data_IF_725913028504
#
_entry.id   IF_725913028504
#
_cell.length_a   1.000
_cell.length_b   1.000
_cell.length_c   1.000
_cell.angle_alpha   90.00
_cell.angle_beta   90.00
_cell.angle_gamma   90.00
#
_symmetry.space_group_name_H-M   'P 1'
#
loop_
_entity.id
_entity.type
_entity.pdbx_description
1 polymer ?
#
# COMPACT_ATOMS: atom_id res chain seq x y z
N UNK A 1 6.22 0.35 -13.82
CA UNK A 1 5.09 0.43 -14.59
C UNK A 1 4.52 1.87 -13.73
N UNK A 2 3.53 2.34 -14.29
CA UNK A 2 2.66 3.80 -13.39
C UNK A 2 1.80 3.33 -13.01
N UNK A 3 1.00 3.17 -11.84
CA UNK A 3 -0.72 3.72 -11.12
C UNK A 3 -0.90 4.50 -11.07
N UNK A 4 -1.59 5.02 -11.31
CA UNK A 4 -2.21 6.81 -10.78
C UNK A 4 -3.37 6.06 -9.92
N UNK A 5 -3.36 6.48 -8.72
CA UNK A 5 -3.69 6.52 -7.27
C UNK A 5 -4.25 8.03 -7.45
N UNK A 6 -4.94 8.25 -7.87
CA UNK A 6 -5.43 9.57 -7.99
C UNK A 6 -4.67 11.03 -8.80
N UNK A 7 -4.49 11.74 -8.11
CA UNK A 7 -3.78 13.00 -9.28
C UNK A 7 -2.22 12.60 -8.64
N UNK A 8 -1.62 11.32 -8.17
CA UNK A 8 0.00 11.02 -7.64
C UNK A 8 0.49 9.99 -8.74
N UNK A 9 1.63 10.43 -9.45
CA UNK A 9 2.68 9.82 -10.22
C UNK A 9 3.35 8.99 -9.12
N UNK A 10 2.92 7.69 -8.31
CA UNK A 10 3.84 6.44 -8.18
C UNK A 10 4.23 5.96 -8.69
N UNK A 11 5.70 5.76 -8.64
CA UNK A 11 6.61 4.64 -9.88
C UNK A 11 7.15 3.39 -9.41
N UNK A 12 6.37 2.68 -9.73
CA UNK A 12 6.94 1.50 -9.22
C UNK A 12 8.05 0.79 -9.89
N UNK A 13 9.07 -0.16 -8.91
CA UNK A 13 10.10 -0.31 -10.19
C UNK A 13 9.46 -1.39 -10.84
N UNK A 14 8.63 -2.09 -10.75
CA UNK A 14 8.50 -3.81 -11.24
C UNK A 14 6.72 -3.93 -10.78
N UNK A 15 6.56 -4.96 -11.74
CA UNK A 15 4.77 -5.20 -11.40
C UNK A 15 4.83 -5.77 -9.94
N UNK A 16 5.94 -6.54 -9.63
CA UNK A 16 5.36 -7.10 -8.12
C UNK A 16 5.53 -6.50 -7.13
N UNK A 17 5.82 -5.15 -7.21
CA UNK A 17 6.39 -3.96 -6.32
C UNK A 17 5.09 -3.48 -6.12
N UNK A 18 4.51 -3.57 -7.37
CA UNK A 18 3.06 -2.23 -7.36
C UNK A 18 1.74 -3.34 -7.12
N UNK A 19 1.99 -4.89 -7.13
CA UNK A 19 1.07 -5.73 -6.83
C UNK A 19 0.87 -5.83 -5.23
N UNK A 20 2.31 -5.40 -4.61
CA UNK A 20 2.43 -5.62 -3.03
C UNK A 20 1.77 -4.11 -2.64
N UNK A 21 2.40 -3.65 -3.00
CA UNK A 21 1.88 -1.80 -2.74
C UNK A 21 0.21 -1.91 -2.91
N UNK A 22 -0.45 -2.61 -3.51
CA UNK A 22 -2.19 -2.55 -3.52
C UNK A 22 -2.62 -3.22 -3.30
N UNK A 23 -1.77 -4.22 -2.58
CA UNK A 23 -2.44 -5.04 -1.67
C UNK A 23 -2.44 -5.14 -0.23
N UNK A 24 -1.39 -4.28 0.55
CA UNK A 24 -1.33 -3.43 1.72
C UNK A 24 -2.21 -2.75 1.49
N UNK A 25 -1.96 -1.44 0.84
CA UNK A 25 -3.37 -0.99 0.50
C UNK A 25 -4.54 -1.33 0.27
N UNK A 26 -5.32 -2.21 -0.01
CA UNK A 26 -6.84 -3.11 0.42
C UNK A 26 -6.65 -3.26 1.56
N UNK A 27 -5.58 -3.92 1.98
CA UNK A 27 -5.71 -4.79 3.94
C UNK A 27 -6.29 -2.89 4.68
N UNK A 28 -5.24 -2.30 4.64
CA UNK A 28 -5.28 -0.59 5.19
C UNK A 28 -6.91 -0.11 5.08
N UNK A 29 -7.51 -0.17 3.75
CA UNK A 29 -8.83 0.19 3.84
C UNK A 29 -9.51 -0.65 4.46
N UNK A 30 -9.71 -1.69 4.42
CA UNK A 30 -10.34 -2.87 5.38
C UNK A 30 -10.48 -2.56 7.14
N UNK A 31 -9.01 -2.32 7.33
CA UNK A 31 -8.59 -2.53 8.39
C UNK A 31 -8.84 -0.82 9.14
N UNK A 32 -8.99 0.06 8.37
CA UNK A 32 -9.04 1.38 8.57
C UNK A 32 -10.89 1.51 8.89
N UNK A 33 -11.48 0.85 7.94
CA UNK A 33 -12.98 0.97 7.66
C UNK A 33 -13.55 2.16 6.84
N UNK A 34 -12.51 3.09 5.93
CA UNK A 34 -12.70 4.27 5.91
C UNK A 34 -11.77 4.25 4.25
N UNK A 35 -11.57 4.99 3.67
CA UNK A 35 -10.83 5.14 2.38
C UNK A 35 -9.54 6.05 3.10
N UNK A 36 -8.54 5.32 2.42
CA UNK A 36 -7.16 5.50 2.72
C UNK A 36 -7.12 7.17 1.93
N UNK A 37 -6.75 8.16 3.23
CA UNK A 37 -5.66 9.78 2.35
C UNK A 37 -4.64 9.58 1.15
N UNK A 38 -4.20 10.16 0.78
CA UNK A 38 -3.12 10.55 -0.36
C UNK A 38 -1.64 9.99 0.66
N UNK A 39 -1.58 10.94 1.52
CA UNK A 39 -0.57 10.40 2.60
C UNK A 39 0.06 9.30 2.97
N UNK A 40 -1.91 8.60 3.50
CA UNK A 40 -1.32 6.96 3.79
C UNK A 40 -1.05 6.31 2.55
N UNK A 41 -1.89 6.64 1.46
CA UNK A 41 -1.13 6.09 0.15
C UNK A 41 -0.03 6.06 -0.14
N UNK A 42 0.82 6.93 0.44
CA UNK A 42 2.17 7.74 -0.18
C UNK A 42 3.00 6.94 1.05
N UNK A 43 2.48 6.77 1.97
CA UNK A 43 3.24 5.66 2.98
C UNK A 43 3.42 4.52 2.79
N UNK A 44 2.19 3.78 2.36
CA UNK A 44 2.13 2.40 1.77
C UNK A 44 3.35 2.08 0.77
N UNK A 45 3.13 3.32 -0.11
CA UNK A 45 4.36 2.86 -1.44
C UNK A 45 5.65 2.97 -1.11
N UNK A 46 5.72 3.82 -0.09
CA UNK A 46 7.14 4.35 0.57
C UNK A 46 7.79 3.54 1.25
N UNK A 47 7.15 2.75 2.36
CA UNK A 47 7.73 2.01 3.07
C UNK A 47 6.61 0.54 3.56
N UNK A 48 6.60 -0.27 2.30
CA UNK A 48 6.04 -1.09 2.33
C UNK A 48 6.42 -2.08 3.52
N UNK A 49 6.94 -2.53 3.63
CA UNK A 49 7.86 -3.19 4.71
C UNK A 49 7.53 -2.97 6.04
N UNK A 50 7.61 -1.53 6.51
CA UNK A 50 6.57 -1.06 7.79
C UNK A 50 5.70 -1.48 7.80
N UNK A 51 4.77 -0.80 6.52
CA UNK A 51 3.16 -1.16 6.66
C UNK A 51 2.42 -2.53 6.41
N UNK A 52 3.82 -3.71 5.90
CA UNK A 52 3.04 -5.10 6.54
C UNK A 52 3.49 -4.98 8.27
N UNK A 53 4.35 -4.89 8.54
CA UNK A 53 4.65 -4.61 9.96
C UNK A 53 3.79 -4.14 10.90
N UNK A 54 2.89 -2.63 10.43
CA UNK A 54 2.02 -1.81 11.35
C UNK A 54 0.41 -2.62 10.94
N UNK A 55 0.40 -3.17 10.23
CA UNK A 55 -0.97 -3.90 9.98
C UNK A 55 -1.60 -5.40 10.84
N UNK A 56 -0.02 -5.68 11.31
CA UNK A 56 0.04 -6.68 12.17
C UNK A 56 -0.80 -8.35 11.26
N UNK A 57 0.28 -8.11 10.02
CA UNK A 57 0.19 -9.19 9.34
C UNK A 57 1.30 -10.13 9.66
N UNK A 58 1.29 -10.37 11.02
CA UNK A 58 2.02 -11.72 11.26
C UNK A 58 1.52 -13.09 10.19
N UNK A 59 2.39 -13.13 9.15
CA UNK A 59 2.13 -14.59 8.32
C UNK A 59 1.56 -15.63 9.54
N UNK A 60 -0.13 -15.78 9.54
CA UNK A 60 0.18 -17.29 9.72
C UNK A 60 0.85 -18.58 8.98
N UNK A 61 1.23 -18.59 9.97
CA UNK A 61 2.36 -20.20 9.33
C UNK A 61 1.31 -21.31 9.42
#
# INVERSE_FOLDING_TARGET
FRHIMGKMSISFKDKDEANRVLELARYANVEAQKPLTEDELKFIAEYPDIVKKLLTLTPLE
#
